data_IF_936239175798
#
_entry.id   IF_936239175798
#
_cell.length_a   1.000
_cell.length_b   1.000
_cell.length_c   1.000
_cell.angle_alpha   90.00
_cell.angle_beta   90.00
_cell.angle_gamma   90.00
#
_symmetry.space_group_name_H-M   'P 1'
#
loop_
_entity.id
_entity.type
_entity.pdbx_description
1 polymer ?
#
# COMPACT_ATOMS: atom_id res chain seq x y z
N UNK A 1 -10.02 -6.09 8.21
CA UNK A 1 -10.15 -5.97 7.10
C UNK A 1 -10.19 -4.58 6.10
N UNK A 2 -11.49 -3.96 6.55
CA UNK A 2 -12.23 -2.65 6.46
C UNK A 2 -10.93 -1.71 6.42
N UNK A 3 -10.27 -1.80 7.71
CA UNK A 3 -9.37 -0.38 7.77
C UNK A 3 -8.30 -0.20 6.85
N UNK A 4 -7.65 -1.48 6.33
CA UNK A 4 -6.54 -1.45 5.29
C UNK A 4 -7.46 -0.97 3.45
N UNK A 5 -8.68 -1.66 3.73
CA UNK A 5 -9.52 -1.06 2.67
C UNK A 5 -9.47 -0.09 2.40
N UNK A 6 -10.28 0.69 3.51
CA UNK A 6 -10.43 1.72 3.50
C UNK A 6 -9.18 2.88 3.07
N UNK A 7 -8.09 2.31 3.95
CA UNK A 7 -6.74 3.23 3.62
C UNK A 7 -6.55 3.14 2.27
N UNK A 8 -6.71 1.87 1.49
CA UNK A 8 -6.07 1.66 0.38
C UNK A 8 -7.11 2.40 -0.39
N UNK A 9 -8.24 2.82 -0.54
CA UNK A 9 -9.11 3.67 -1.11
C UNK A 9 -8.68 5.11 -0.92
N UNK A 10 -8.36 5.57 0.04
CA UNK A 10 -7.80 7.00 0.66
C UNK A 10 -6.98 7.14 -0.80
N UNK A 11 -5.63 6.15 -0.57
CA UNK A 11 -4.77 6.19 -1.15
C UNK A 11 -4.84 6.66 -2.65
N UNK A 12 -5.43 5.60 -3.67
CA UNK A 12 -6.08 5.73 -4.52
C UNK A 12 -6.60 7.00 -5.07
N UNK A 13 -7.75 7.80 -4.00
CA UNK A 13 -8.19 8.81 -4.33
C UNK A 13 -6.92 9.67 -4.77
N UNK A 14 -5.84 9.91 -3.40
CA UNK A 14 -5.10 10.47 -3.67
C UNK A 14 -4.18 10.86 -4.89
N UNK A 15 -4.18 9.44 -5.42
CA UNK A 15 -2.63 9.03 -6.39
C UNK A 15 -4.08 9.34 -7.75
N UNK A 16 -5.22 9.13 -7.72
CA UNK A 16 -5.96 10.32 -9.12
C UNK A 16 -6.04 11.39 -8.96
N UNK A 17 -5.80 11.95 -8.17
CA UNK A 17 -6.40 13.74 -7.71
C UNK A 17 -4.74 14.42 -8.31
N UNK A 18 -3.21 13.05 -8.00
CA UNK A 18 -1.96 13.79 -8.48
C UNK A 18 -1.74 13.53 -9.71
N UNK A 19 -2.62 12.47 -10.42
CA UNK A 19 -2.67 12.44 -12.08
C UNK A 19 -3.22 13.28 -12.89
N UNK A 20 -4.46 13.75 -12.26
CA UNK A 20 -5.68 14.56 -12.80
C UNK A 20 -4.83 16.18 -12.63
N UNK A 21 -3.63 15.92 -11.70
CA UNK A 21 -3.43 17.62 -11.83
C UNK A 21 -2.59 18.11 -13.25
N UNK A 22 -2.64 19.14 -13.29
CA UNK A 22 -1.81 19.59 -14.76
C UNK A 22 -0.34 20.28 -14.49
N UNK A 23 0.14 19.84 -12.75
CA UNK A 23 1.17 19.94 -12.54
C UNK A 23 2.20 18.87 -12.65
N UNK A 24 3.39 18.80 -13.21
CA UNK A 24 3.88 17.13 -12.29
C UNK A 24 5.09 18.11 -12.33
N UNK A 25 5.45 18.57 -10.94
CA UNK A 25 7.02 18.61 -10.46
C UNK A 25 7.38 17.68 -9.68
N UNK A 26 8.75 17.58 -9.41
CA UNK A 26 9.67 17.09 -8.64
C UNK A 26 8.70 16.42 -7.49
N UNK A 27 8.31 17.48 -7.04
CA UNK A 27 7.60 17.41 -5.66
C UNK A 27 6.56 16.46 -5.63
N UNK A 28 5.44 16.51 -6.73
CA UNK A 28 4.36 15.65 -6.96
C UNK A 28 4.74 14.13 -7.49
N UNK A 29 6.25 13.79 -8.45
CA UNK A 29 6.52 12.62 -8.49
C UNK A 29 6.76 12.17 -7.18
N UNK A 30 7.64 13.23 -6.19
CA UNK A 30 7.88 12.17 -5.17
C UNK A 30 7.03 11.63 -3.86
N UNK A 31 5.84 12.75 -4.11
CA UNK A 31 4.61 12.25 -3.48
C UNK A 31 3.96 11.40 -4.50
N UNK A 32 3.64 11.14 -5.32
CA UNK A 32 3.25 9.58 -6.33
C UNK A 32 3.83 8.28 -5.91
N UNK A 33 5.29 8.33 -5.69
CA UNK A 33 6.21 7.51 -5.19
C UNK A 33 6.04 6.77 -3.59
N UNK A 34 5.71 8.08 -2.78
CA UNK A 34 5.25 7.59 -1.41
C UNK A 34 3.95 6.72 -1.43
N UNK A 35 3.00 7.66 -2.36
CA UNK A 35 1.80 7.16 -2.18
C UNK A 35 1.85 5.37 -3.25
N UNK A 36 2.47 5.03 -4.02
CA UNK A 36 2.28 3.84 -4.81
C UNK A 36 3.13 2.97 -3.52
N UNK A 37 3.99 3.26 -2.75
CA UNK A 37 5.37 2.94 -1.90
C UNK A 37 4.14 2.40 -0.54
N UNK A 38 3.10 3.32 -0.18
CA UNK A 38 2.27 2.98 0.86
C UNK A 38 1.07 2.04 0.46
N UNK A 39 1.05 1.98 -1.00
CA UNK A 39 -0.27 1.07 -1.78
C UNK A 39 0.58 -0.67 -1.37
N UNK A 40 1.41 -0.32 -1.57
CA UNK A 40 2.26 -2.19 -1.35
C UNK A 40 2.64 -2.53 -0.29
N UNK A 41 2.74 -1.87 0.47
CA UNK A 41 2.68 -2.02 2.02
C UNK A 41 1.21 -2.35 2.21
N UNK A 42 0.04 -1.68 1.78
CA UNK A 42 -1.12 -1.99 2.43
C UNK A 42 -2.03 -3.46 1.84
N UNK A 43 -0.74 -3.47 0.65
CA UNK A 43 -1.72 -4.61 -0.12
C UNK A 43 -1.19 -5.89 0.81
N UNK A 44 0.15 -5.89 0.73
CA UNK A 44 1.29 -6.93 1.54
C UNK A 44 0.37 -7.34 2.63
N UNK A 45 0.06 -6.00 3.65
CA UNK A 45 -0.58 -6.66 4.85
C UNK A 45 -1.65 -7.91 4.65
N UNK A 46 -2.53 -6.90 3.27
CA UNK A 46 -4.13 -7.67 3.36
C UNK A 46 -3.90 -9.03 3.01
N UNK A 47 -2.39 -9.15 2.16
CA UNK A 47 -1.88 -10.63 1.60
C UNK A 47 -2.01 -11.50 3.20
N UNK A 48 -0.92 -11.13 3.59
CA UNK A 48 -0.92 -11.56 5.34
C UNK A 48 -1.63 -12.09 5.81
N UNK A 49 -2.94 -11.01 6.25
CA UNK A 49 -4.07 -11.17 6.94
C UNK A 49 -5.04 -12.44 6.38
N UNK A 50 -4.83 -12.31 5.27
CA UNK A 50 -6.04 -13.56 4.17
C UNK A 50 -5.09 -14.96 4.83
N UNK A 51 -3.68 -14.68 4.41
CA UNK A 51 -3.02 -16.02 4.73
C UNK A 51 -2.90 -16.52 6.08
N UNK A 52 -3.08 -15.94 6.77
CA UNK A 52 -3.38 -16.02 8.39
C UNK A 52 -4.52 -16.87 8.71
N UNK A 53 -5.60 -16.22 7.91
CA UNK A 53 -7.03 -16.86 8.22
C UNK A 53 -7.15 -18.17 7.72
N UNK A 54 -6.45 -18.48 6.40
CA UNK A 54 -6.20 -19.37 6.06
C UNK A 54 -6.04 -20.96 6.57
N UNK A 55 -4.46 -20.30 7.52
CA UNK A 55 -4.20 -21.39 8.41
C UNK A 55 -4.75 -21.22 9.72
N UNK A 56 -5.38 -20.66 9.78
CA UNK A 56 -6.15 -20.35 11.61
C UNK A 56 -5.66 -19.68 12.14
N UNK A 57 -4.67 -18.98 11.74
CA UNK A 57 -3.46 -17.82 12.17
C UNK A 57 -4.26 -16.65 12.67
N UNK A 58 -4.26 -16.01 13.89
CA UNK A 58 -4.40 -14.51 14.16
C UNK A 58 -4.09 -13.69 13.39
N UNK A 59 -4.80 -13.39 12.13
CA UNK A 59 -4.50 -11.60 11.53
C UNK A 59 -3.84 -10.54 11.92
N UNK A 60 -4.47 -10.06 13.38
CA UNK A 60 -3.61 -9.20 13.92
C UNK A 60 -2.17 -9.19 14.24
N UNK A 61 -1.46 -10.26 13.84
CA UNK A 61 0.23 -10.73 13.83
C UNK A 61 0.65 -10.07 12.59
N UNK A 62 -0.54 -9.70 11.68
CA UNK A 62 0.53 -9.83 10.41
C UNK A 62 0.95 -8.11 10.67
N UNK A 63 2.00 -7.64 10.11
CA UNK A 63 2.45 -6.48 10.48
C UNK A 63 3.25 -6.09 8.66
N UNK A 64 2.84 -4.46 8.24
CA UNK A 64 3.59 -3.93 6.76
C UNK A 64 5.11 -4.60 6.98
N UNK A 65 6.17 -4.96 6.19
CA UNK A 65 6.68 -5.06 5.86
C UNK A 65 7.72 -3.59 4.84
N UNK A 66 9.02 -3.29 5.58
CA UNK A 66 9.90 -2.15 5.02
C UNK A 66 9.61 -2.47 3.65
N UNK A 67 10.16 -1.00 3.00
CA UNK A 67 9.42 -0.77 1.54
C UNK A 67 11.04 -1.39 0.74
N UNK A 68 12.60 -1.77 1.25
CA UNK A 68 13.25 -2.74 0.21
C UNK A 68 12.76 -3.77 0.41
N UNK A 69 12.17 -4.23 1.62
CA UNK A 69 11.84 -5.77 1.66
C UNK A 69 10.65 -6.22 0.58
N UNK A 70 9.78 -5.22 0.70
CA UNK A 70 8.95 -5.39 -0.69
C UNK A 70 9.18 -5.10 -1.94
N UNK A 71 9.89 -4.15 -1.88
CA UNK A 71 10.65 -4.55 -3.40
C UNK A 71 11.61 -5.71 -4.07
N UNK A 72 12.33 -6.04 -3.07
CA UNK A 72 13.30 -7.45 -3.04
C UNK A 72 12.16 -8.43 -3.63
N UNK A 73 11.07 -8.36 -2.83
CA UNK A 73 10.01 -9.34 -3.19
C UNK A 73 10.02 -9.38 -5.02
N UNK A 74 9.37 -8.50 -5.42
CA UNK A 74 9.00 -8.31 -6.32
C UNK A 74 9.85 -8.42 -7.66
N UNK A 75 10.73 -8.40 -7.01
CA UNK A 75 12.02 -8.75 -8.44
C UNK A 75 12.56 -10.46 -8.28
#
# INVERSE_FOLDING_TARGET
ENDILNRIHTLVDEEHKLRDSSEHTDETRSRMDKLEADLDQCWDLLRQRRAKRQYDEDPDEAQPRPEPQVESYLQ
#
